data_IF_903489089591
#
_entry.id   IF_903489089591
#
_cell.length_a   1.000
_cell.length_b   1.000
_cell.length_c   1.000
_cell.angle_alpha   90.00
_cell.angle_beta   90.00
_cell.angle_gamma   90.00
#
_symmetry.space_group_name_H-M   'P 1'
#
loop_
_entity.id
_entity.type
_entity.pdbx_description
1 polymer ?
#
# COMPACT_ATOMS: atom_id res chain seq x y z
N UNK A 1 -29.63 -35.67 38.00
CA UNK A 1 -29.90 -34.03 38.37
C UNK A 1 -28.58 -33.02 38.59
N UNK A 2 -28.34 -32.06 37.78
CA UNK A 2 -27.41 -31.18 37.73
C UNK A 2 -27.36 -30.21 39.26
N UNK A 3 -26.81 -29.95 40.04
CA UNK A 3 -26.96 -29.36 41.03
C UNK A 3 -25.92 -28.17 40.67
N UNK A 4 -26.28 -27.07 40.97
CA UNK A 4 -25.30 -25.96 41.34
C UNK A 4 -25.05 -25.58 42.70
N UNK A 5 -23.28 -25.72 42.90
CA UNK A 5 -22.90 -25.14 43.81
C UNK A 5 -22.99 -24.34 43.79
N UNK A 6 -23.57 -23.48 44.66
CA UNK A 6 -23.80 -21.85 44.75
C UNK A 6 -22.20 -21.07 45.87
N UNK A 7 -22.12 -21.76 46.58
CA UNK A 7 -20.75 -21.17 47.46
C UNK A 7 -19.86 -21.17 46.88
N UNK A 8 -19.39 -22.28 46.14
CA UNK A 8 -18.35 -22.28 44.85
C UNK A 8 -17.97 -20.98 44.21
N UNK A 9 -19.63 -20.83 43.32
CA UNK A 9 -20.10 -19.88 42.58
C UNK A 9 -19.90 -18.44 43.40
N UNK A 10 -20.27 -18.04 44.21
CA UNK A 10 -20.60 -16.89 44.80
C UNK A 10 -18.23 -16.92 45.10
N UNK A 11 -17.98 -17.73 46.03
CA UNK A 11 -16.52 -17.48 45.89
C UNK A 11 -15.66 -17.10 44.29
N UNK A 12 -15.96 -17.62 43.76
CA UNK A 12 -15.15 -17.99 42.50
C UNK A 12 -15.48 -16.22 41.71
N UNK A 13 -16.62 -15.86 41.96
CA UNK A 13 -17.16 -14.68 40.97
C UNK A 13 -16.68 -13.05 42.45
N UNK A 14 -16.52 -13.50 43.19
CA UNK A 14 -16.11 -12.49 43.77
C UNK A 14 -14.38 -12.21 43.97
N UNK A 15 -13.50 -13.54 43.53
CA UNK A 15 -12.09 -13.75 43.16
C UNK A 15 -11.85 -13.25 41.95
N UNK A 16 -12.61 -13.34 40.96
CA UNK A 16 -12.83 -13.95 39.29
C UNK A 16 -13.95 -12.95 38.98
N UNK A 17 -13.96 -11.43 39.10
CA UNK A 17 -15.74 -11.32 38.46
C UNK A 17 -15.77 -11.31 36.92
N UNK A 18 -14.71 -11.75 36.18
CA UNK A 18 -14.71 -11.70 34.28
C UNK A 18 -14.97 -13.26 34.62
N UNK A 19 -14.94 -13.94 35.30
CA UNK A 19 -14.79 -15.46 35.12
C UNK A 19 -16.08 -16.08 33.96
N UNK A 20 -17.22 -15.21 34.21
CA UNK A 20 -18.38 -15.72 33.70
C UNK A 20 -18.55 -14.97 32.14
N UNK A 21 -17.40 -14.10 32.40
CA UNK A 21 -17.27 -13.04 30.79
C UNK A 21 -17.28 -14.04 29.56
N UNK A 22 -16.57 -14.80 29.93
CA UNK A 22 -16.46 -16.24 28.42
C UNK A 22 -18.09 -16.51 28.48
N UNK A 23 -18.74 -16.64 28.91
CA UNK A 23 -19.51 -17.39 28.85
C UNK A 23 -20.61 -17.01 28.89
N UNK A 24 -21.03 -15.89 28.59
CA UNK A 24 -22.18 -15.20 28.74
C UNK A 24 -21.47 -13.44 27.43
N UNK A 25 -20.38 -13.30 27.14
CA UNK A 25 -19.61 -12.61 26.51
C UNK A 25 -19.01 -13.27 25.17
N UNK A 26 -19.25 -13.00 23.88
CA UNK A 26 -18.36 -13.52 22.83
C UNK A 26 -16.95 -12.82 22.86
N UNK A 27 -16.09 -13.59 23.25
CA UNK A 27 -14.72 -13.31 23.26
C UNK A 27 -14.09 -13.45 21.87
N UNK A 28 -13.14 -12.18 21.65
CA UNK A 28 -12.71 -12.10 20.26
C UNK A 28 -11.45 -12.18 20.77
N UNK A 29 -10.25 -12.97 19.88
CA UNK A 29 -8.97 -12.42 20.36
C UNK A 29 -8.53 -12.83 19.16
N UNK A 30 -7.21 -12.09 18.73
CA UNK A 30 -6.27 -12.37 17.66
C UNK A 30 -5.04 -12.75 18.02
N UNK A 31 -4.36 -13.67 17.26
CA UNK A 31 -3.05 -13.76 17.98
C UNK A 31 -1.96 -12.45 16.61
N UNK A 32 -2.22 -11.92 16.24
CA UNK A 32 -2.08 -10.77 15.14
C UNK A 32 -1.84 -9.37 15.45
N UNK A 33 -0.99 -9.07 16.05
CA UNK A 33 -0.70 -7.64 16.58
C UNK A 33 -1.20 -6.01 15.40
N UNK A 34 -1.36 -6.86 14.12
CA UNK A 34 -2.26 -5.80 13.26
C UNK A 34 -3.52 -6.29 13.10
N UNK A 35 -4.01 -7.23 13.46
CA UNK A 35 -5.68 -7.00 13.53
C UNK A 35 -6.37 -7.24 15.02
N UNK A 36 -7.40 -6.06 14.76
CA UNK A 36 -8.03 -5.89 16.23
C UNK A 36 -9.14 -6.55 15.97
N UNK A 37 -10.08 -7.35 16.90
CA UNK A 37 -10.74 -7.96 16.84
C UNK A 37 -11.90 -7.31 17.47
N UNK A 38 -12.95 -6.73 17.24
CA UNK A 38 -14.20 -6.12 18.27
C UNK A 38 -15.76 -6.34 17.72
N UNK A 39 -16.09 -7.42 18.89
CA UNK A 39 -17.43 -7.26 18.99
C UNK A 39 -18.73 -6.85 18.64
N UNK A 40 -19.79 -6.69 17.80
CA UNK A 40 -20.56 -6.52 17.65
C UNK A 40 -21.71 -6.20 18.97
N UNK A 41 -22.21 -5.39 18.99
CA UNK A 41 -23.24 -5.58 20.54
C UNK A 41 -24.62 -6.31 19.97
N UNK A 42 -24.79 -6.67 18.92
CA UNK A 42 -26.26 -6.97 18.02
C UNK A 42 -26.54 -8.28 17.60
N UNK A 43 -25.92 -9.08 17.53
CA UNK A 43 -25.91 -10.22 17.02
C UNK A 43 -25.14 -11.25 17.70
N UNK A 44 -26.09 -12.38 18.41
CA UNK A 44 -25.12 -13.58 18.41
C UNK A 44 -24.24 -14.16 17.84
N UNK A 45 -23.15 -14.34 17.26
CA UNK A 45 -22.37 -15.47 16.66
C UNK A 45 -23.18 -16.47 16.55
N UNK A 46 -23.17 -17.48 15.54
CA UNK A 46 -23.64 -18.82 15.51
C UNK A 46 -22.47 -19.43 14.83
N UNK A 47 -22.50 -20.80 16.38
CA UNK A 47 -21.10 -21.21 16.17
C UNK A 47 -20.99 -21.93 15.02
N UNK A 48 -19.31 -21.72 14.34
CA UNK A 48 -19.56 -22.26 13.05
C UNK A 48 -17.29 -21.62 12.76
N UNK A 49 -17.25 -22.10 11.43
CA UNK A 49 -15.60 -21.73 10.89
C UNK A 49 -16.53 -20.59 10.30
N UNK A 50 -15.72 -19.43 10.51
CA UNK A 50 -15.85 -18.16 9.80
C UNK A 50 -14.36 -18.15 9.07
N UNK A 51 -14.52 -18.25 7.37
CA UNK A 51 -13.50 -17.48 6.78
C UNK A 51 -13.52 -16.21 6.37
N UNK A 52 -12.52 -15.43 6.47
CA UNK A 52 -12.57 -14.25 5.50
C UNK A 52 -11.41 -14.12 4.80
N UNK A 53 -11.50 -13.46 3.18
CA UNK A 53 -10.02 -13.25 2.70
C UNK A 53 -9.84 -11.54 3.31
N UNK A 54 -8.96 -11.61 3.60
CA UNK A 54 -8.29 -10.33 3.58
C UNK A 54 -7.77 -10.17 1.76
N UNK A 55 -8.57 -9.19 1.63
CA UNK A 55 -7.72 -8.60 -0.14
C UNK A 55 -6.27 -7.99 -0.02
N UNK A 56 -5.07 -8.60 -0.36
CA UNK A 56 -4.16 -7.39 -0.17
C UNK A 56 -3.79 -6.19 -0.45
N UNK A 57 -3.73 -5.04 0.51
CA UNK A 57 -3.77 -3.80 0.28
C UNK A 57 -2.49 -3.89 -1.03
N UNK A 58 -3.07 -3.29 -1.90
CA UNK A 58 -2.05 -3.08 -3.45
C UNK A 58 -1.78 -1.95 -2.57
N UNK A 59 -0.40 -1.14 -3.04
CA UNK A 59 0.36 -0.15 -3.40
C UNK A 59 -0.80 0.45 -4.82
N UNK A 60 -0.67 2.22 -4.85
CA UNK A 60 -1.32 2.69 -5.77
C UNK A 60 -0.22 2.75 -6.99
N UNK A 61 -0.71 2.38 -8.26
CA UNK A 61 0.51 1.90 -9.02
C UNK A 61 -0.01 2.96 -10.85
N UNK A 62 0.68 3.27 -11.52
CA UNK A 62 0.97 3.65 -12.86
C UNK A 62 1.63 2.16 -13.80
N UNK A 63 0.68 2.35 -15.00
CA UNK A 63 1.95 1.65 -15.81
C UNK A 63 1.66 2.09 -16.66
N UNK A 64 3.17 2.34 -17.75
CA UNK A 64 2.89 2.94 -18.95
C UNK A 64 2.88 1.43 -20.11
N UNK A 65 2.46 2.40 -21.07
CA UNK A 65 2.44 1.16 -22.48
C UNK A 65 3.87 0.45 -22.38
N UNK A 66 3.57 -0.62 -23.62
CA UNK A 66 5.20 -1.00 -23.86
C UNK A 66 6.17 -0.36 -24.88
N UNK A 67 7.07 -0.56 -23.97
CA UNK A 67 8.62 0.31 -24.23
C UNK A 67 9.69 -0.79 -24.72
N UNK A 68 10.16 -0.82 -26.22
CA UNK A 68 11.29 -2.12 -26.31
C UNK A 68 12.49 -1.52 -26.53
N UNK A 69 12.64 -0.06 -26.00
CA UNK A 69 14.20 -0.04 -26.42
C UNK A 69 14.85 -0.57 -25.75
N UNK A 70 16.16 -0.91 -25.97
CA UNK A 70 17.26 -1.29 -25.39
C UNK A 70 18.67 -0.48 -24.90
N UNK A 71 18.51 0.79 -25.42
CA UNK A 71 19.25 1.69 -25.11
C UNK A 71 18.71 3.10 -25.20
N UNK A 72 17.98 3.14 -23.69
CA UNK A 72 16.98 4.22 -24.16
C UNK A 72 18.28 5.72 -24.07
N UNK A 73 17.48 6.80 -24.67
CA UNK A 73 18.04 7.91 -24.32
C UNK A 73 17.80 9.04 -24.36
N UNK A 74 17.83 9.26 -22.93
CA UNK A 74 17.08 10.66 -22.10
C UNK A 74 17.97 12.17 -22.61
N UNK A 75 17.42 12.92 -22.42
CA UNK A 75 17.95 13.79 -22.98
C UNK A 75 17.44 15.52 -22.44
N UNK A 76 17.89 17.04 -22.76
CA UNK A 76 17.49 17.90 -21.62
C UNK A 76 16.19 17.97 -22.14
N UNK A 77 15.65 17.87 -23.23
CA UNK A 77 14.54 17.95 -23.62
C UNK A 77 12.88 17.00 -23.80
N UNK A 78 13.79 15.71 -23.08
CA UNK A 78 12.54 14.84 -22.52
C UNK A 78 12.89 14.00 -20.94
N UNK A 79 13.67 14.94 -20.21
CA UNK A 79 14.14 14.68 -18.70
C UNK A 79 13.19 14.91 -17.57
N UNK A 80 12.37 15.55 -17.56
CA UNK A 80 11.14 15.94 -16.37
C UNK A 80 9.67 14.66 -16.26
N UNK A 81 9.75 14.44 -15.47
CA UNK A 81 8.65 13.66 -14.65
C UNK A 81 8.16 14.72 -13.52
N UNK A 82 6.83 14.69 -13.22
CA UNK A 82 6.00 15.18 -12.38
C UNK A 82 4.96 13.88 -11.76
N UNK A 83 5.12 13.85 -10.36
CA UNK A 83 4.24 12.44 -10.28
C UNK A 83 3.51 12.77 -8.28
N UNK A 84 2.18 12.68 -8.21
CA UNK A 84 1.18 12.47 -7.13
C UNK A 84 1.22 11.47 -5.93
N UNK A 85 1.96 11.29 -5.52
CA UNK A 85 2.34 10.03 -4.50
C UNK A 85 1.10 9.98 -3.20
N UNK A 86 0.21 9.16 -3.70
CA UNK A 86 -0.73 9.24 -1.84
C UNK A 86 -1.26 10.92 -1.90
N UNK A 87 -1.59 11.97 -2.60
CA UNK A 87 -2.20 13.02 -2.96
C UNK A 87 -1.10 14.04 -2.46
N UNK A 88 0.31 14.09 -2.35
CA UNK A 88 1.32 14.91 -2.68
C UNK A 88 1.64 14.98 -3.85
N UNK A 89 2.19 16.05 -4.46
CA UNK A 89 2.38 16.32 -5.84
C UNK A 89 3.72 16.55 -5.64
N UNK A 90 4.80 16.16 -6.32
CA UNK A 90 6.07 16.51 -6.94
C UNK A 90 6.36 17.99 -7.40
N UNK A 91 7.56 18.37 -7.13
CA UNK A 91 8.01 19.26 -8.02
C UNK A 91 8.34 18.95 -9.49
N UNK A 92 8.89 19.67 -10.18
CA UNK A 92 9.36 19.41 -11.51
C UNK A 92 10.58 18.22 -11.53
N UNK A 93 10.56 16.62 -11.33
CA UNK A 93 11.74 15.62 -11.25
C UNK A 93 12.35 15.81 -12.58
N UNK A 94 13.33 15.83 -12.52
CA UNK A 94 14.65 16.08 -13.90
C UNK A 94 15.38 14.58 -13.72
N UNK A 95 15.11 14.26 -14.63
CA UNK A 95 15.88 12.33 -14.88
C UNK A 95 17.46 12.74 -15.44
N UNK A 96 18.60 12.23 -14.95
CA UNK A 96 19.59 12.67 -15.45
C UNK A 96 19.56 12.85 -17.06
N UNK A 97 20.28 13.56 -17.87
CA UNK A 97 20.55 13.23 -19.23
C UNK A 97 21.84 12.59 -19.49
N UNK A 98 21.17 11.19 -20.16
CA UNK A 98 22.21 10.02 -20.73
C UNK A 98 21.75 8.73 -21.67
N UNK A 99 23.00 7.95 -21.91
CA UNK A 99 22.36 6.60 -22.41
C UNK A 99 22.67 5.82 -21.01
N UNK A 100 21.19 5.33 -21.18
CA UNK A 100 21.25 4.07 -20.64
C UNK A 100 21.21 2.75 -20.96
N UNK A 101 22.13 1.60 -20.51
CA UNK A 101 22.23 0.25 -20.57
C UNK A 101 21.34 -0.34 -20.85
N UNK A 102 20.09 -0.15 -20.20
CA UNK A 102 18.81 -0.74 -20.23
C UNK A 102 17.59 0.04 -19.82
N UNK A 103 16.60 -0.44 -20.16
CA UNK A 103 15.33 0.41 -19.59
C UNK A 103 15.07 -0.09 -17.74
N UNK A 104 16.08 -1.17 -17.56
CA UNK A 104 16.28 -1.05 -16.17
C UNK A 104 16.73 -0.51 -16.06
N UNK A 105 17.83 0.03 -16.20
CA UNK A 105 19.42 0.85 -15.46
C UNK A 105 18.41 2.25 -15.55
N UNK A 106 17.33 2.65 -16.53
CA UNK A 106 16.48 4.03 -16.64
C UNK A 106 15.55 4.07 -15.88
N UNK A 107 15.11 2.49 -15.57
CA UNK A 107 13.72 2.66 -14.34
C UNK A 107 14.15 2.99 -12.90
N UNK A 108 15.79 2.62 -12.41
CA UNK A 108 16.30 2.92 -11.44
C UNK A 108 16.99 4.56 -11.46
N UNK A 109 17.11 5.10 -12.66
CA UNK A 109 17.19 6.34 -12.31
C UNK A 109 15.99 7.32 -12.02
N UNK A 110 14.83 7.33 -12.78
CA UNK A 110 13.56 7.73 -12.73
C UNK A 110 13.03 7.51 -11.06
N UNK A 111 13.30 6.10 -10.26
CA UNK A 111 13.28 6.10 -8.97
C UNK A 111 14.02 7.02 -8.15
N UNK A 112 15.40 6.80 -8.39
CA UNK A 112 15.91 7.48 -7.69
C UNK A 112 16.03 9.18 -8.17
N UNK A 113 15.40 9.82 -9.06
CA UNK A 113 15.37 11.15 -8.91
C UNK A 113 13.61 11.62 -8.54
N UNK A 114 12.78 10.78 -8.76
CA UNK A 114 11.56 10.78 -7.56
C UNK A 114 11.88 10.96 -5.93
N UNK A 115 12.39 9.97 -5.93
CA UNK A 115 12.70 9.92 -4.63
C UNK A 115 13.70 10.39 -3.83
N UNK A 116 14.29 11.51 -4.47
CA UNK A 116 15.32 12.69 -4.35
C UNK A 116 14.54 14.17 -4.06
N UNK A 117 13.13 14.12 -4.61
CA UNK A 117 12.27 15.12 -4.36
C UNK A 117 12.16 15.93 -3.07
N UNK A 118 12.07 17.20 -2.88
CA UNK A 118 12.27 17.65 -1.56
C UNK A 118 10.66 17.40 -1.00
N UNK A 119 9.66 17.68 -1.97
CA UNK A 119 8.57 17.91 -1.18
C UNK A 119 7.76 16.44 -0.90
N UNK A 120 8.18 15.41 -2.12
CA UNK A 120 8.49 14.29 -1.64
C UNK A 120 8.78 13.53 -0.29
N UNK A 121 9.89 13.88 -0.51
CA UNK A 121 10.83 13.41 0.88
C UNK A 121 10.10 13.76 1.94
N UNK A 122 9.72 15.48 2.42
CA UNK A 122 8.94 15.80 3.20
C UNK A 122 8.02 15.59 3.85
N UNK A 123 7.10 14.75 2.74
CA UNK A 123 5.91 13.80 3.20
C UNK A 123 6.15 12.98 3.50
N UNK A 124 7.73 12.24 3.54
CA UNK A 124 8.19 10.87 3.87
C UNK A 124 7.20 9.76 3.01
N UNK A 125 7.30 10.28 1.42
CA UNK A 125 6.76 9.51 0.40
C UNK A 125 8.00 8.79 -0.39
N UNK A 126 7.32 7.85 -1.25
CA UNK A 126 8.47 7.31 -2.03
C UNK A 126 7.68 6.50 -3.14
N UNK A 127 8.20 5.79 -4.14
CA UNK A 127 8.06 4.83 -5.40
C UNK A 127 9.24 4.35 -5.13
N UNK A 128 8.57 2.85 -6.12
CA UNK A 128 9.14 1.96 -6.76
C UNK A 128 8.89 1.85 -8.40
N UNK A 129 10.09 2.02 -8.74
CA UNK A 129 10.13 2.10 -10.21
C UNK A 129 10.57 0.84 -10.96
N UNK A 130 10.31 0.33 -11.76
CA UNK A 130 10.44 -1.36 -12.34
C UNK A 130 9.64 -1.19 -13.89
N UNK A 131 10.78 -1.87 -14.91
CA UNK A 131 10.28 -2.48 -16.18
C UNK A 131 10.12 -3.16 -15.99
N UNK A 132 9.42 -4.61 -16.65
CA UNK A 132 9.39 -5.73 -17.30
C UNK A 132 7.94 -5.58 -18.04
N UNK A 133 7.86 -6.90 -18.93
CA UNK A 133 7.40 -7.05 -19.89
C UNK A 133 7.09 -5.96 -21.08
N UNK A 134 8.17 -5.28 -21.24
CA UNK A 134 8.03 -3.53 -22.10
C UNK A 134 7.52 -2.93 -21.80
N UNK A 135 6.99 -2.98 -20.29
CA UNK A 135 6.63 -1.76 -18.97
C UNK A 135 6.89 -1.21 -18.28
N UNK A 136 7.11 0.06 -18.47
CA UNK A 136 7.33 1.30 -16.95
C UNK A 136 6.19 0.77 -15.64
N UNK A 137 6.55 0.93 -14.78
CA UNK A 137 5.70 1.00 -13.78
C UNK A 137 6.04 1.56 -12.70
N UNK A 138 5.26 2.08 -12.20
CA UNK A 138 6.10 3.26 -11.12
C UNK A 138 4.46 3.02 -9.98
N UNK A 139 5.04 2.40 -9.09
CA UNK A 139 4.42 2.43 -7.38
C UNK A 139 4.83 2.97 -6.14
N UNK A 140 3.46 3.65 -5.80
CA UNK A 140 3.74 4.08 -4.40
C UNK A 140 4.37 3.08 -3.20
N UNK A 141 5.29 3.36 -2.53
CA UNK A 141 5.92 2.90 -1.29
C UNK A 141 5.19 2.40 -0.27
N UNK A 142 3.64 3.54 -0.46
CA UNK A 142 3.02 2.66 0.69
C UNK A 142 1.85 1.29 -0.03
N UNK A 143 1.07 1.56 1.45
CA UNK A 143 -0.02 0.63 0.67
C UNK A 143 -1.43 0.83 1.51
N UNK A 144 -2.30 0.22 0.84
CA UNK A 144 -3.63 0.60 2.22
C UNK A 144 -4.67 1.25 0.54
N UNK A 145 -5.74 1.65 1.03
CA UNK A 145 -6.76 2.16 0.91
C UNK A 145 -6.33 4.09 0.44
N UNK A 146 -5.60 4.17 0.91
CA UNK A 146 -4.93 5.43 0.78
C UNK A 146 -4.00 5.67 -0.14
N UNK A 147 -3.23 4.49 -0.71
CA UNK A 147 -1.71 4.67 -1.57
C UNK A 147 -2.28 4.86 -3.07
N UNK A 148 -1.82 6.14 -3.26
CA UNK A 148 -2.57 6.49 -5.00
C UNK A 148 -1.53 7.02 -5.69
N UNK A 149 -1.09 6.73 -7.11
CA UNK A 149 0.04 6.97 -8.24
C UNK A 149 -0.79 7.77 -9.38
N UNK A 150 -0.12 8.89 -9.14
CA UNK A 150 -0.67 9.91 -10.78
C UNK A 150 0.68 10.20 -11.69
N UNK A 151 1.01 10.12 -12.51
CA UNK A 151 2.02 10.78 -13.47
C UNK A 151 1.06 11.91 -14.04
N UNK A 152 1.55 13.09 -13.74
CA UNK A 152 1.01 14.38 -14.30
C UNK A 152 1.50 14.78 -15.87
N UNK A 153 0.90 13.89 -17.01
CA UNK A 153 1.12 14.51 -18.34
C UNK A 153 1.28 15.87 -18.67
N UNK A 154 0.95 17.11 -18.04
CA UNK A 154 1.43 18.35 -18.11
C UNK A 154 2.53 18.47 -17.72
N UNK A 155 3.30 18.08 -16.66
CA UNK A 155 4.31 18.75 -16.14
C UNK A 155 5.56 17.38 -16.22
N UNK A 156 5.36 16.58 -17.29
CA UNK A 156 6.02 15.51 -18.03
C UNK A 156 6.13 15.51 -19.09
N UNK A 157 7.98 15.50 -19.57
CA UNK A 157 8.14 14.94 -20.85
C UNK A 157 8.99 13.93 -20.94
N UNK A 158 8.49 12.53 -20.15
CA UNK A 158 9.07 11.77 -19.98
C UNK A 158 7.91 11.35 -21.00
N UNK A 159 7.54 10.84 -21.36
CA UNK A 159 6.23 10.28 -21.99
C UNK A 159 6.95 9.31 -23.48
N UNK A 160 7.56 9.94 -24.30
CA UNK A 160 8.83 8.74 -24.86
C UNK A 160 9.14 7.68 -24.34
N UNK A 161 9.28 7.40 -23.43
CA UNK A 161 9.54 6.20 -22.88
C UNK A 161 8.82 5.54 -21.45
N UNK A 162 7.75 6.10 -20.86
CA UNK A 162 6.68 5.89 -20.26
C UNK A 162 5.41 4.96 -21.12
N UNK A 163 5.29 6.11 -21.78
CA UNK A 163 4.67 5.83 -23.01
C UNK A 163 2.86 5.95 -22.27
N UNK A 164 2.68 7.39 -22.22
CA UNK A 164 1.46 7.61 -21.38
C UNK A 164 0.38 7.30 -22.05
N UNK A 165 -0.80 6.93 -21.61
CA UNK A 165 -1.80 6.88 -22.33
C UNK A 165 -2.66 7.85 -21.80
N UNK A 166 -2.92 8.55 -23.05
CA UNK A 166 -3.63 9.90 -22.79
C UNK A 166 -4.91 9.39 -22.41
N UNK A 167 -5.36 10.33 -21.09
CA UNK A 167 -7.19 9.67 -20.53
C UNK A 167 -8.32 11.13 -20.91
#
# INVERSE_FOLDING_TARGET
>A
LLSLNTDVLETELKNNPTSLDAIFNSMYSSSSSLLQVSGGTSAKPVSGSYSFAMTAYVSGAFTGLNSSDTSPQVTASNNTIQVTVDGTQSGSVSVPAAHYTSEAALATAIQTAINADTTLTAAGKSVVVTHSNGSYSITSGSTGTSSSMVVDTIGSNLDGFLKFVGT
#
